data_IF_193327472838
#
_entry.id   IF_193327472838
#
_cell.length_a   1.000
_cell.length_b   1.000
_cell.length_c   1.000
_cell.angle_alpha   90.00
_cell.angle_beta   90.00
_cell.angle_gamma   90.00
#
_symmetry.space_group_name_H-M   'P 1'
#
loop_
_entity.id
_entity.type
_entity.pdbx_description
1 polymer ?
#
# COMPACT_ATOMS: atom_id res chain seq x y z
N UNK A 1 9.54 -18.72 -4.17
CA UNK A 1 8.20 -18.53 -5.08
C UNK A 1 6.86 -18.55 -4.66
N UNK A 2 6.01 -17.19 -4.84
CA UNK A 2 5.06 -17.16 -4.53
C UNK A 2 4.12 -18.41 -4.93
N UNK A 3 2.89 -19.16 -3.84
CA UNK A 3 1.74 -19.86 -4.62
C UNK A 3 0.35 -19.56 -4.97
N UNK A 4 0.52 -18.11 -5.05
CA UNK A 4 -0.81 -16.74 -5.20
C UNK A 4 -0.50 -16.08 -5.36
N UNK A 5 -1.70 -15.12 -5.66
CA UNK A 5 -1.71 -13.28 -5.36
C UNK A 5 -3.11 -13.27 -5.81
N UNK A 6 -3.46 -12.74 -4.94
CA UNK A 6 -4.37 -11.57 -4.76
C UNK A 6 -4.31 -10.12 -5.21
N UNK A 7 -5.05 -9.06 -6.09
CA UNK A 7 -4.20 -7.55 -6.61
C UNK A 7 -5.83 -7.06 -6.88
N UNK A 8 -5.52 -5.72 -6.27
CA UNK A 8 -6.44 -4.71 -6.41
C UNK A 8 -6.02 -3.66 -6.55
N UNK A 9 -6.61 -2.32 -7.23
CA UNK A 9 -5.95 -1.09 -7.25
C UNK A 9 -7.64 -0.58 -6.57
N UNK A 10 -7.24 0.80 -6.14
CA UNK A 10 -8.29 1.88 -5.64
C UNK A 10 -7.82 2.88 -5.69
N UNK A 11 -8.44 4.07 -6.16
CA UNK A 11 -8.47 5.86 -6.05
C UNK A 11 -8.18 6.16 -4.65
N UNK A 12 -7.74 6.91 -3.89
CA UNK A 12 -7.97 7.71 -3.19
C UNK A 12 -7.83 8.87 -3.55
N UNK A 13 -7.92 10.10 -3.30
CA UNK A 13 -7.63 11.81 -3.21
C UNK A 13 -6.68 12.05 -4.56
N UNK A 14 -7.41 11.47 -5.77
CA UNK A 14 -6.26 11.66 -6.92
C UNK A 14 -5.12 10.69 -6.90
N UNK A 15 -5.17 10.06 -6.31
CA UNK A 15 -3.43 8.94 -6.21
C UNK A 15 -4.27 7.54 -6.34
N UNK A 16 -3.69 6.92 -6.83
CA UNK A 16 -2.98 5.42 -7.01
C UNK A 16 -3.24 3.68 -5.77
N UNK A 17 -3.75 3.97 -4.93
CA UNK A 17 -2.80 2.91 -4.11
C UNK A 17 -2.74 0.96 -5.17
N UNK A 18 -1.90 0.44 -5.30
CA UNK A 18 -2.24 -0.70 -5.83
C UNK A 18 -1.47 -1.78 -4.90
N UNK A 19 -2.12 -2.89 -4.24
CA UNK A 19 -2.18 -3.39 -3.09
C UNK A 19 -1.69 -5.00 -3.83
N UNK A 20 -1.33 -6.20 -3.57
CA UNK A 20 -0.51 -7.22 -3.84
C UNK A 20 -0.90 -8.04 -2.49
N UNK A 21 -1.29 -8.56 -2.45
CA UNK A 21 -1.29 -10.16 -1.36
C UNK A 21 -0.34 -10.93 -2.21
N UNK A 22 0.18 -11.43 -1.61
CA UNK A 22 0.78 -13.12 -2.15
C UNK A 22 1.32 -13.97 -1.00
N UNK A 23 0.53 -15.07 -1.49
CA UNK A 23 0.40 -16.28 -0.55
C UNK A 23 1.34 -16.61 -0.61
N UNK A 24 2.38 -17.23 0.21
CA UNK A 24 3.30 -18.57 0.50
C UNK A 24 3.28 -19.56 1.06
N UNK A 25 4.05 -20.57 1.52
CA UNK A 25 3.97 -22.14 1.79
C UNK A 25 2.92 -23.18 1.21
N UNK A 26 2.54 -24.54 2.01
CA UNK A 26 1.36 -25.02 1.43
C UNK A 26 -0.09 -24.71 1.57
N UNK A 27 -0.74 -26.18 1.11
CA UNK A 27 -2.40 -25.92 1.11
C UNK A 27 -2.53 -25.29 2.59
N UNK A 28 -2.38 -26.28 3.51
CA UNK A 28 -2.46 -26.21 5.42
C UNK A 28 -1.64 -25.38 6.06
N UNK A 29 -0.37 -24.88 5.09
CA UNK A 29 0.28 -23.92 6.47
C UNK A 29 0.65 -22.55 6.02
N UNK A 30 -0.19 -22.37 4.99
CA UNK A 30 0.48 -21.06 4.16
C UNK A 30 -0.45 -19.72 5.05
N UNK A 31 0.17 -18.69 4.41
CA UNK A 31 0.38 -17.59 5.07
C UNK A 31 0.25 -16.25 3.54
N UNK A 32 -0.17 -15.10 3.69
CA UNK A 32 -0.44 -13.85 3.46
C UNK A 32 0.70 -12.78 3.43
N UNK A 33 1.49 -12.15 2.68
CA UNK A 33 2.08 -10.99 2.60
C UNK A 33 1.85 -9.87 1.77
N UNK A 34 1.94 -9.14 2.53
CA UNK A 34 1.55 -7.41 1.72
C UNK A 34 2.72 -7.30 0.96
N UNK A 35 2.58 -6.32 -0.43
CA UNK A 35 3.06 -5.62 -1.34
C UNK A 35 2.45 -4.15 -1.42
N UNK A 36 2.22 -3.21 -1.54
CA UNK A 36 1.69 -2.21 -1.61
C UNK A 36 2.18 -0.77 -2.48
N UNK A 37 2.04 -0.10 -3.33
CA UNK A 37 2.84 1.06 -3.79
C UNK A 37 1.65 2.08 -4.15
N UNK A 38 2.00 3.07 -3.74
CA UNK A 38 1.21 4.43 -4.80
C UNK A 38 1.84 4.93 -5.70
N UNK A 39 0.86 5.76 -6.64
CA UNK A 39 1.01 6.01 -7.58
C UNK A 39 0.09 7.44 -8.02
N UNK A 40 0.77 8.45 -8.40
CA UNK A 40 0.39 9.71 -8.49
C UNK A 40 0.70 10.56 -10.45
N UNK A 41 -0.51 10.47 -11.07
CA UNK A 41 -0.34 11.02 -12.46
C UNK A 41 0.76 9.60 -13.22
N UNK A 42 0.51 8.70 -13.05
CA UNK A 42 1.02 7.71 -13.68
C UNK A 42 2.29 7.09 -13.13
N UNK A 43 3.03 7.73 -12.21
CA UNK A 43 3.90 7.69 -11.29
C UNK A 43 4.13 6.69 -10.31
N UNK A 44 4.93 5.92 -10.08
CA UNK A 44 5.05 5.41 -8.63
C UNK A 44 5.90 6.10 -8.01
N UNK A 45 4.97 6.37 -6.67
CA UNK A 45 5.86 7.43 -5.26
C UNK A 45 7.27 6.49 -5.05
N UNK A 46 8.47 7.01 -4.47
CA UNK A 46 9.27 6.10 -4.26
C UNK A 46 9.55 5.87 -2.44
N UNK A 47 7.83 5.74 -1.79
CA UNK A 47 7.74 4.91 -0.68
C UNK A 47 8.16 3.67 -0.02
N UNK A 48 8.51 3.34 0.90
CA UNK A 48 9.07 1.77 1.38
C UNK A 48 7.28 1.18 1.05
N UNK A 49 7.70 -0.11 0.81
CA UNK A 49 6.94 -1.13 1.04
C UNK A 49 6.26 -1.39 1.99
N UNK A 50 5.16 -1.77 2.84
CA UNK A 50 4.41 -1.02 4.16
C UNK A 50 5.35 -2.10 4.91
N UNK A 51 5.61 -3.22 4.41
CA UNK A 51 6.48 -4.33 5.30
C UNK A 51 6.88 -5.35 4.24
N UNK A 52 8.14 -6.16 4.45
CA UNK A 52 8.72 -7.22 3.82
C UNK A 52 8.24 -8.81 4.63
N UNK A 53 8.13 -8.16 6.22
CA UNK A 53 8.06 -9.84 6.84
C UNK A 53 6.42 -9.78 7.83
N UNK A 54 5.15 -8.73 7.36
CA UNK A 54 4.10 -9.24 8.23
C UNK A 54 3.28 -10.44 7.84
N UNK A 55 3.16 -11.80 8.63
CA UNK A 55 1.84 -12.41 7.81
C UNK A 55 0.74 -11.96 7.90
N UNK A 56 0.10 -12.30 7.31
CA UNK A 56 -1.41 -12.20 7.51
C UNK A 56 -2.21 -13.69 6.94
N UNK A 57 -3.09 -13.78 7.80
CA UNK A 57 -3.78 -15.01 7.85
C UNK A 57 -4.76 -15.31 6.62
N UNK A 58 -4.87 -14.04 6.34
CA UNK A 58 -6.31 -14.15 5.04
C UNK A 58 -5.73 -12.91 3.62
N UNK A 59 -5.80 -13.13 2.94
CA UNK A 59 -5.48 -12.26 1.44
C UNK A 59 -6.67 -11.03 1.62
N UNK A 60 -7.43 -11.02 2.46
CA UNK A 60 -8.77 -9.80 2.52
C UNK A 60 -7.98 -8.99 3.86
N UNK A 61 -7.01 -9.43 5.15
CA UNK A 61 -6.58 -8.35 5.57
C UNK A 61 -5.34 -7.40 5.40
N UNK A 62 -4.64 -8.77 4.19
CA UNK A 62 -3.73 -7.99 3.52
C UNK A 62 -3.61 -7.07 2.93
N UNK A 63 -4.92 -7.20 1.95
CA UNK A 63 -5.58 -6.25 1.19
C UNK A 63 -6.08 -4.98 2.25
N UNK A 64 -6.69 -5.16 3.53
CA UNK A 64 -7.02 -3.95 3.87
C UNK A 64 -5.87 -3.34 4.56
N UNK A 65 -5.07 -4.13 5.29
CA UNK A 65 -3.62 -3.46 5.29
C UNK A 65 -2.76 -2.41 4.65
N UNK A 66 -3.00 -2.98 3.48
CA UNK A 66 -2.60 -2.19 2.23
C UNK A 66 -3.31 -0.64 1.71
N UNK A 67 -4.43 -0.80 1.92
CA UNK A 67 -5.13 0.05 1.70
C UNK A 67 -5.35 1.38 2.90
N UNK A 68 -5.05 0.62 4.07
CA UNK A 68 -4.83 1.78 5.28
C UNK A 68 -3.58 2.11 5.44
N UNK A 69 -2.26 1.19 5.13
CA UNK A 69 -0.81 2.19 4.47
C UNK A 69 -1.04 3.40 3.69
N UNK A 70 -1.50 2.59 2.49
CA UNK A 70 -1.43 3.55 1.59
C UNK A 70 -2.05 5.17 1.73
N UNK A 71 -3.62 4.93 2.59
CA UNK A 71 -4.52 6.40 2.55
C UNK A 71 -3.63 7.09 4.13
N UNK A 72 -2.91 6.70 4.61
CA UNK A 72 -1.92 6.97 5.47
C UNK A 72 -0.85 7.83 5.23
N UNK A 73 -0.18 6.85 4.13
CA UNK A 73 0.82 7.60 3.25
C UNK A 73 0.87 9.38 2.17
N UNK A 74 -0.75 8.76 1.70
CA UNK A 74 -1.21 9.85 1.38
C UNK A 74 -1.70 11.17 1.81
N UNK A 75 -2.74 10.63 2.93
CA UNK A 75 -2.36 11.76 3.99
C UNK A 75 -1.42 12.73 4.54
N UNK A 76 -0.31 11.79 4.48
CA UNK A 76 0.36 12.82 5.26
C UNK A 76 1.45 13.54 4.09
N UNK A 77 1.35 13.09 2.88
CA UNK A 77 2.02 13.74 1.79
C UNK A 77 1.36 14.96 1.76
N UNK A 78 0.10 15.09 1.35
CA UNK A 78 -0.90 16.02 1.38
C UNK A 78 -0.90 17.45 2.53
N UNK A 79 -0.64 16.52 3.87
CA UNK A 79 -0.51 17.46 4.82
C UNK A 79 0.87 18.21 5.05
N UNK A 80 1.99 17.49 4.37
CA UNK A 80 3.65 17.93 3.84
C UNK A 80 3.12 18.95 3.09
N UNK A 81 2.38 18.94 2.07
CA UNK A 81 2.34 20.18 0.26
C UNK A 81 1.57 21.23 1.50
N UNK A 82 0.69 21.01 1.94
CA UNK A 82 0.06 22.16 2.65
C UNK A 82 0.86 22.82 3.50
N UNK A 83 1.51 22.09 4.18
CA UNK A 83 2.15 23.16 5.22
C UNK A 83 3.37 23.41 4.65
N UNK A 84 4.19 23.19 3.50
CA UNK A 84 5.44 23.45 2.82
C UNK A 84 4.66 24.82 1.94
N UNK A 85 3.30 25.45 1.37
CA UNK A 85 2.96 26.26 0.60
C UNK A 85 2.43 27.41 2.01
N UNK A 86 2.15 26.69 2.82
CA UNK A 86 2.10 28.00 3.78
C UNK A 86 3.38 28.44 4.31
N UNK A 87 4.48 28.22 4.70
CA UNK A 87 5.54 28.01 4.89
C UNK A 87 5.91 29.44 3.68
N UNK A 88 5.73 28.69 2.56
CA UNK A 88 6.18 29.37 0.92
C UNK A 88 5.65 31.12 0.90
N UNK A 89 4.17 31.23 1.25
CA UNK A 89 3.28 32.33 1.71
C UNK A 89 3.43 33.49 2.74
N UNK A 90 4.52 32.80 3.95
CA UNK A 90 4.70 33.30 5.26
C UNK A 90 5.92 34.27 5.21
#
# INVERSE_FOLDING_TARGET
MPSGSHEHSVGYRGYRIHIVALRYGGQHDGWWTLRARVWQHGHALPYADPDGGVRFACAADASRAGLAWGREIIDRLIASQQAAEEAAFS
#
